data_IF_731369972949
#
_entry.id   IF_731369972949
#
_cell.length_a   1.000
_cell.length_b   1.000
_cell.length_c   1.000
_cell.angle_alpha   90.00
_cell.angle_beta   90.00
_cell.angle_gamma   90.00
#
_symmetry.space_group_name_H-M   'P 1'
#
loop_
_entity.id
_entity.type
_entity.pdbx_description
1 polymer ?
#
# COMPACT_ATOMS: atom_id res chain seq x y z
N UNK A 1 -36.95 12.53 -1.03
CA UNK A 1 -35.07 12.68 -1.48
C UNK A 1 -34.02 11.71 -1.71
N UNK A 2 -33.97 11.26 -2.67
CA UNK A 2 -33.20 10.07 -2.98
C UNK A 2 -31.89 10.64 -3.49
N UNK A 3 -31.12 10.53 -2.38
CA UNK A 3 -29.74 10.57 -2.64
C UNK A 3 -29.47 9.40 -3.91
N UNK A 4 -28.45 10.07 -5.01
CA UNK A 4 -28.24 9.24 -6.11
C UNK A 4 -26.80 8.54 -5.47
N UNK A 5 -27.05 7.40 -6.17
CA UNK A 5 -25.78 6.43 -5.54
C UNK A 5 -24.00 6.44 -6.25
N UNK A 6 -23.38 6.24 -5.10
CA UNK A 6 -21.58 7.34 -5.74
C UNK A 6 -22.00 6.38 -6.70
N UNK A 7 -20.95 7.46 -8.36
CA UNK A 7 -20.56 6.06 -9.51
C UNK A 7 -19.56 5.44 -8.91
N UNK A 8 -19.44 4.74 -10.40
CA UNK A 8 -18.81 3.84 -10.35
C UNK A 8 -17.44 4.39 -10.44
N UNK A 9 -16.52 3.44 -9.89
CA UNK A 9 -14.89 4.04 -9.75
C UNK A 9 -13.53 4.39 -10.52
N UNK A 10 -12.28 5.29 -10.39
CA UNK A 10 -11.68 6.35 -11.30
C UNK A 10 -10.57 5.09 -11.92
N UNK A 11 -10.75 5.00 -12.88
CA UNK A 11 -9.35 4.33 -14.02
C UNK A 11 -8.63 5.45 -13.97
N UNK A 12 -9.20 6.67 -14.63
CA UNK A 12 -7.91 7.70 -14.38
C UNK A 12 -7.23 7.51 -13.91
N UNK A 13 -7.04 7.54 -12.13
CA UNK A 13 -6.37 7.92 -10.96
C UNK A 13 -5.16 6.44 -10.33
N UNK A 14 -5.88 4.99 -11.03
CA UNK A 14 -5.14 4.10 -10.86
C UNK A 14 -3.94 4.22 -11.81
N UNK A 15 -4.08 4.52 -13.68
CA UNK A 15 -2.91 4.46 -14.11
C UNK A 15 -1.30 5.75 -13.66
N UNK A 16 -2.57 6.55 -13.62
CA UNK A 16 -1.52 7.82 -12.68
C UNK A 16 -0.77 6.97 -11.61
N UNK A 17 -1.42 6.96 -10.90
CA UNK A 17 -0.92 6.14 -9.20
C UNK A 17 0.13 5.20 -9.42
N UNK A 18 0.39 3.83 -10.88
CA UNK A 18 0.77 2.87 -11.84
C UNK A 18 1.74 3.72 -12.10
N UNK A 19 1.93 4.78 -12.63
CA UNK A 19 2.93 5.35 -13.27
C UNK A 19 4.16 6.16 -12.22
N UNK A 20 3.20 6.68 -10.97
CA UNK A 20 4.07 7.65 -9.95
C UNK A 20 4.92 6.38 -9.35
N UNK A 21 4.17 5.37 -9.17
CA UNK A 21 4.70 4.14 -7.90
C UNK A 21 6.27 3.27 -8.76
N UNK A 22 6.44 3.95 -10.51
CA UNK A 22 7.83 3.27 -10.69
C UNK A 22 8.47 4.02 -11.12
N UNK A 23 8.33 5.50 -10.08
CA UNK A 23 9.64 6.49 -10.30
C UNK A 23 10.10 6.27 -9.16
N UNK A 24 10.99 6.81 -8.67
CA UNK A 24 11.88 7.24 -7.04
C UNK A 24 11.11 7.97 -6.34
N UNK A 25 10.13 8.75 -6.20
CA UNK A 25 9.57 9.78 -5.86
C UNK A 25 8.24 8.27 -5.10
N UNK A 26 7.32 6.94 -5.90
CA UNK A 26 6.78 6.76 -5.50
C UNK A 26 5.40 7.16 -5.51
N UNK A 27 4.28 6.41 -5.08
CA UNK A 27 2.80 7.01 -5.42
C UNK A 27 2.22 8.42 -4.15
N UNK A 28 1.09 9.35 -4.18
CA UNK A 28 0.90 9.54 -3.45
C UNK A 28 0.41 8.99 -2.45
N UNK A 29 0.37 9.56 -1.16
CA UNK A 29 -0.07 8.90 0.18
C UNK A 29 -1.39 8.61 0.02
N UNK A 30 -1.91 7.00 -0.03
CA UNK A 30 -3.08 6.60 -0.31
C UNK A 30 -3.91 5.84 1.31
N UNK A 31 -4.98 5.60 1.54
CA UNK A 31 -5.77 4.51 2.32
C UNK A 31 -5.06 3.15 2.06
N UNK A 32 -5.84 2.89 3.46
CA UNK A 32 -5.48 1.35 3.04
C UNK A 32 -6.20 0.84 1.90
N UNK A 33 -7.18 1.30 1.50
CA UNK A 33 -8.28 0.64 0.62
C UNK A 33 -7.61 0.95 -0.80
N UNK A 34 -7.18 2.29 -0.90
CA UNK A 34 -6.56 2.57 -2.15
C UNK A 34 -5.17 1.91 -2.38
N UNK A 35 -4.41 1.64 -1.53
CA UNK A 35 -3.32 0.85 -1.80
C UNK A 35 -3.36 -0.43 -2.78
N UNK A 36 -4.55 -1.50 -1.63
CA UNK A 36 -4.78 -2.86 -2.14
C UNK A 36 -5.29 -2.21 -3.49
N UNK A 37 -6.37 -1.47 -3.76
CA UNK A 37 -6.97 -1.49 -5.40
C UNK A 37 -6.04 -1.19 -6.16
N UNK A 38 -5.22 -0.03 -5.52
CA UNK A 38 -3.57 -0.18 -6.64
C UNK A 38 -2.55 -1.57 -6.52
N UNK A 39 -2.23 -1.99 -5.44
CA UNK A 39 -1.51 -3.20 -5.39
C UNK A 39 -2.07 -4.30 -6.38
N UNK A 40 -3.28 -4.87 -6.65
CA UNK A 40 -4.42 -5.61 -6.99
C UNK A 40 -4.38 -4.98 -8.56
N UNK A 41 -4.21 -3.75 -8.69
CA UNK A 41 -4.55 -3.18 -10.37
C UNK A 41 -2.77 -3.55 -10.41
N UNK A 42 -2.00 -3.21 -10.15
CA UNK A 42 -0.12 -3.30 -10.48
C UNK A 42 -0.06 -5.06 -10.99
N UNK A 43 -0.38 -6.04 -9.78
CA UNK A 43 -0.14 -7.09 -10.02
C UNK A 43 -1.08 -7.85 -11.28
N UNK A 44 -2.05 -7.61 -11.69
CA UNK A 44 -2.91 -7.61 -13.39
C UNK A 44 -1.94 -6.89 -14.34
N UNK A 45 -0.83 -6.12 -14.03
CA UNK A 45 -0.49 -6.08 -14.91
C UNK A 45 1.17 -6.07 -14.78
N UNK A 46 1.23 -7.13 -14.14
CA UNK A 46 2.62 -7.79 -14.17
C UNK A 46 4.05 -6.99 -12.90
N UNK A 47 3.49 -6.06 -12.26
CA UNK A 47 3.89 -5.54 -11.31
C UNK A 47 4.02 -5.63 -9.90
N UNK A 48 4.78 -5.71 -8.77
CA UNK A 48 5.10 -6.18 -7.38
C UNK A 48 5.40 -4.71 -6.74
N UNK A 49 4.74 -4.46 -5.46
CA UNK A 49 5.28 -3.47 -4.49
C UNK A 49 6.92 -4.40 -4.40
N UNK A 50 7.40 -3.35 -4.00
CA UNK A 50 9.23 -3.31 -4.58
C UNK A 50 9.36 -2.45 -2.56
N UNK A 51 8.84 -1.66 -2.52
CA UNK A 51 8.63 -0.74 -0.96
C UNK A 51 7.19 -0.46 -0.79
N UNK A 52 7.08 -0.20 0.57
CA UNK A 52 5.80 0.39 1.34
C UNK A 52 6.36 0.84 2.12
N UNK A 53 6.20 2.53 2.49
CA UNK A 53 6.15 3.45 3.68
C UNK A 53 4.69 3.66 3.88
N UNK A 54 4.53 3.74 5.32
CA UNK A 54 3.31 3.72 6.18
C UNK A 54 3.57 5.23 7.06
N UNK A 55 2.47 5.92 7.35
CA UNK A 55 2.84 7.32 8.39
C UNK A 55 1.09 7.49 8.85
N UNK A 56 1.70 7.44 10.13
CA UNK A 56 0.27 8.08 10.91
C UNK A 56 -0.58 9.18 10.63
N UNK A 57 -1.84 9.05 10.64
CA UNK A 57 -2.50 10.29 10.09
C UNK A 57 -2.62 11.28 11.19
N UNK A 58 -2.59 11.05 12.47
CA UNK A 58 -2.89 11.62 13.72
C UNK A 58 -1.76 11.64 14.55
N UNK A 59 -0.67 12.84 14.81
CA UNK A 59 0.14 12.82 15.81
C UNK A 59 -0.33 13.18 17.75
N UNK A 60 -1.60 12.00 17.36
CA UNK A 60 -2.06 11.85 19.00
C UNK A 60 -1.36 10.42 19.38
N UNK A 61 -0.49 10.79 20.13
CA UNK A 61 0.35 9.73 20.66
C UNK A 61 0.66 8.77 19.71
N UNK A 62 2.52 8.36 19.73
CA UNK A 62 2.76 7.53 18.66
C UNK A 62 2.64 6.83 19.02
N UNK A 63 2.55 5.40 18.34
CA UNK A 63 2.15 4.02 18.39
C UNK A 63 3.29 3.51 19.53
N UNK A 64 2.72 3.07 20.28
CA UNK A 64 3.55 2.18 21.43
C UNK A 64 4.84 1.73 20.91
N UNK A 65 5.04 0.98 19.85
CA UNK A 65 5.25 0.75 18.87
C UNK A 65 6.64 1.43 17.59
N UNK A 66 7.45 1.69 17.92
CA UNK A 66 8.30 2.48 16.71
C UNK A 66 8.07 0.99 14.84
N UNK A 67 7.51 0.16 15.78
CA UNK A 67 7.32 -0.87 14.39
C UNK A 67 6.17 -0.72 13.11
N UNK A 68 5.76 0.54 13.52
CA UNK A 68 5.16 1.12 12.27
C UNK A 68 5.55 2.34 11.62
N UNK A 69 6.63 2.21 11.86
CA UNK A 69 7.15 4.01 10.79
C UNK A 69 7.89 3.12 9.85
N UNK A 70 8.70 2.38 10.27
CA UNK A 70 9.89 1.64 8.99
C UNK A 70 9.32 0.31 9.03
N UNK A 71 9.45 0.14 7.39
CA UNK A 71 9.13 -1.17 6.78
C UNK A 71 10.32 -1.88 6.41
N UNK A 72 10.50 -2.98 6.41
CA UNK A 72 11.77 -3.60 6.10
C UNK A 72 12.64 -4.32 7.20
N UNK A 73 12.33 -4.32 8.48
CA UNK A 73 12.46 -5.27 9.38
C UNK A 73 11.54 -6.23 9.82
N UNK A 74 11.21 -7.19 9.26
CA UNK A 74 9.95 -7.78 9.02
C UNK A 74 11.20 -9.20 9.08
N UNK A 75 10.59 -9.99 10.17
CA UNK A 75 10.86 -11.55 9.89
C UNK A 75 11.73 -12.00 8.15
N UNK A 76 12.49 -12.61 8.45
CA UNK A 76 13.17 -13.21 7.44
C UNK A 76 12.22 -13.69 6.23
N UNK A 77 11.79 -13.77 4.73
CA UNK A 77 10.93 -13.41 3.91
C UNK A 77 10.01 -13.13 4.08
N UNK A 78 9.46 -11.75 4.58
CA UNK A 78 8.96 -10.80 4.58
C UNK A 78 9.51 -9.13 4.42
N UNK A 79 10.71 -9.55 4.06
CA UNK A 79 11.23 -8.36 2.83
C UNK A 79 10.98 -8.37 1.59
N UNK A 80 10.46 -6.62 1.45
CA UNK A 80 9.88 -6.80 -0.12
C UNK A 80 10.94 -7.47 -0.68
N UNK A 81 12.38 -6.90 -1.00
CA UNK A 81 13.62 -7.28 -1.48
C UNK A 81 13.46 -9.13 -1.86
N UNK A 82 12.85 -9.80 -0.84
CA UNK A 82 12.75 -11.21 -0.78
C UNK A 82 11.85 -11.77 -2.02
N UNK A 83 10.66 -10.57 -2.23
CA UNK A 83 9.21 -11.31 -3.06
C UNK A 83 10.10 -10.09 -4.44
N UNK A 84 10.70 -11.28 -5.58
CA UNK A 84 10.62 -11.51 -6.73
C UNK A 84 9.46 -11.62 -7.24
N UNK A 85 8.52 -12.69 -6.90
CA UNK A 85 6.97 -13.03 -7.35
C UNK A 85 6.02 -11.55 -7.08
N UNK A 86 5.45 -11.09 -8.18
CA UNK A 86 4.32 -10.10 -7.61
C UNK A 86 3.58 -10.47 -6.82
N UNK A 87 3.09 -11.63 -6.71
CA UNK A 87 2.11 -12.06 -5.83
C UNK A 87 2.29 -12.43 -4.53
N UNK A 88 3.68 -12.70 -4.39
CA UNK A 88 3.87 -12.51 -2.93
C UNK A 88 4.21 -11.22 -2.20
N UNK A 89 4.40 -10.41 -3.17
CA UNK A 89 4.64 -8.88 -2.74
C UNK A 89 3.08 -8.62 -2.22
N UNK A 90 2.23 -8.86 -3.43
CA UNK A 90 0.72 -8.08 -3.32
C UNK A 90 0.35 -8.75 -1.42
N UNK A 91 0.32 -10.52 -1.53
CA UNK A 91 0.11 -11.20 -0.27
C UNK A 91 0.68 -10.03 1.05
N UNK A 92 1.60 -10.11 0.96
CA UNK A 92 2.57 -8.82 2.18
C UNK A 92 2.26 -8.05 2.42
N UNK A 93 1.95 -7.08 1.34
CA UNK A 93 0.88 -6.24 1.67
C UNK A 93 -0.44 -5.90 2.40
N UNK A 94 -0.89 -6.90 1.55
CA UNK A 94 -2.61 -7.63 2.60
C UNK A 94 -2.59 -8.11 3.86
N UNK A 95 -1.31 -8.33 4.46
CA UNK A 95 -1.43 -8.99 5.80
C UNK A 95 -0.79 -7.87 6.77
N UNK A 96 -0.06 -6.79 5.79
CA UNK A 96 0.26 -5.58 6.92
C UNK A 96 -0.73 -4.76 7.11
N UNK A 97 -1.18 -4.59 5.64
CA UNK A 97 -3.02 -3.56 6.07
C UNK A 97 -3.55 -4.33 7.03
N UNK A 98 -3.67 -5.04 6.83
CA UNK A 98 -4.63 -6.27 8.00
C UNK A 98 -4.49 -5.82 9.53
N UNK A 99 -2.88 -6.39 9.65
CA UNK A 99 -2.56 -6.17 10.84
C UNK A 99 -2.43 -4.60 11.25
N UNK A 100 -2.24 -3.69 10.90
CA UNK A 100 -2.68 -2.42 11.03
C UNK A 100 -4.17 -2.21 11.39
N UNK A 101 -4.63 -2.86 10.55
CA UNK A 101 -6.12 -2.09 10.84
C UNK A 101 -6.55 -3.36 12.41
N UNK A 102 -6.19 -4.27 12.25
CA UNK A 102 -6.21 -4.88 13.58
C UNK A 102 -6.02 -4.44 14.58
N UNK A 103 -4.68 -3.78 14.77
CA UNK A 103 -3.87 -2.67 15.66
C UNK A 103 -4.87 -1.38 15.82
N UNK A 104 -6.27 -1.08 15.19
CA UNK A 104 -6.78 -0.06 15.12
C UNK A 104 -5.62 1.54 14.90
N UNK A 105 -4.60 1.28 14.12
CA UNK A 105 -3.91 2.19 13.45
C UNK A 105 -4.66 2.84 12.13
N UNK A 106 -4.76 4.07 12.57
CA UNK A 106 -5.28 4.94 11.43
C UNK A 106 -4.14 5.68 10.42
N UNK A 107 -3.84 4.93 9.57
CA UNK A 107 -2.32 4.92 8.25
C UNK A 107 -2.71 5.66 6.79
N UNK A 108 -1.80 6.17 6.67
CA UNK A 108 -1.23 6.01 4.85
C UNK A 108 -0.57 5.91 4.66
N UNK A 109 -0.21 5.37 3.22
CA UNK A 109 0.81 4.75 2.70
C UNK A 109 1.00 5.16 1.32
N UNK A 110 2.36 4.76 1.30
CA UNK A 110 3.11 4.86 -0.04
C UNK A 110 3.49 3.77 -0.52
N UNK A 111 3.39 3.62 -2.20
CA UNK A 111 4.02 2.37 -2.89
C UNK A 111 4.96 2.71 -3.91
N UNK A 112 5.92 2.16 -3.99
CA UNK A 112 6.49 1.60 -5.27
C UNK A 112 6.81 0.08 -5.55
N UNK A 113 6.32 0.36 -6.96
CA UNK A 113 6.17 -0.83 -7.67
C UNK A 113 7.08 -0.59 -8.78
N UNK A 114 7.57 -1.99 -9.44
CA UNK A 114 8.54 -2.25 -10.06
C UNK A 114 8.16 -4.18 -11.07
N UNK A 115 8.35 -4.25 -11.93
CA UNK A 115 8.26 -5.76 -12.50
C UNK A 115 9.26 -6.59 -11.88
N UNK A 116 8.68 -7.56 -12.10
CA UNK A 116 9.62 -8.79 -11.46
C UNK A 116 11.04 -8.79 -11.96
#
# INVERSE_FOLDING_TARGET
>A
MTSPAPAPSPRPTLDAWLSAGQTGAGTPWLSALQAESLARYALMRGYGVRLMEASALTLHEPPRDTDWEILGADAPGSNWEDHYDPGCAFRLLVDKLTLARRAGARLQYKLWLGRA
#
